data_IF_088635707690
#
_entry.id   IF_088635707690
#
_cell.length_a   1.000
_cell.length_b   1.000
_cell.length_c   1.000
_cell.angle_alpha   90.00
_cell.angle_beta   90.00
_cell.angle_gamma   90.00
#
_symmetry.space_group_name_H-M   'P 1'
#
loop_
_entity.id
_entity.type
_entity.pdbx_description
1 polymer ?
#
# COMPACT_ATOMS: atom_id res chain seq x y z
N UNK A 1 18.66 9.71 -3.71
CA UNK A 1 18.35 9.52 -2.44
C UNK A 1 17.63 7.91 -2.07
N UNK A 2 17.37 7.74 -0.91
CA UNK A 2 16.17 6.72 -0.19
C UNK A 2 14.99 7.22 0.18
N UNK A 3 14.53 5.66 0.53
CA UNK A 3 12.86 6.49 0.89
C UNK A 3 12.49 6.90 1.79
N UNK A 4 13.65 7.49 2.54
CA UNK A 4 13.30 8.44 3.65
C UNK A 4 12.67 9.90 3.08
N UNK A 5 13.13 9.94 1.74
CA UNK A 5 13.06 11.29 1.12
C UNK A 5 11.78 11.24 0.18
N UNK A 6 10.75 9.85 0.61
CA UNK A 6 9.40 9.98 -0.55
C UNK A 6 8.20 10.25 0.55
N UNK A 7 7.94 10.63 0.26
CA UNK A 7 6.28 11.59 0.74
C UNK A 7 4.92 9.74 1.40
N UNK A 8 4.86 9.39 2.71
CA UNK A 8 3.94 8.75 2.96
C UNK A 8 2.68 9.18 3.14
N UNK A 9 1.87 8.91 2.98
CA UNK A 9 0.70 9.19 3.35
C UNK A 9 -0.79 8.05 3.31
N UNK A 10 -1.54 8.42 4.28
CA UNK A 10 -2.65 7.53 4.37
C UNK A 10 -3.59 6.60 3.62
N UNK A 11 -3.66 5.57 3.36
CA UNK A 11 -4.72 5.01 2.66
C UNK A 11 -5.37 3.99 2.89
N UNK A 12 -7.13 4.50 2.64
CA UNK A 12 -8.15 3.84 3.34
C UNK A 12 -8.37 2.89 2.38
N UNK A 13 -8.65 1.67 3.08
CA UNK A 13 -8.98 0.11 2.31
C UNK A 13 -10.21 0.66 1.84
N UNK A 14 -10.79 0.16 0.71
CA UNK A 14 -12.65 0.15 0.39
C UNK A 14 -12.27 -1.13 -0.56
N UNK A 15 -14.05 -1.54 -0.30
CA UNK A 15 -14.11 -2.80 -1.05
C UNK A 15 -13.54 -3.23 -2.15
N UNK A 16 -13.26 -4.38 -2.16
CA UNK A 16 -12.38 -5.06 -3.93
C UNK A 16 -10.77 -4.73 -3.85
N UNK A 17 -10.45 -3.87 -3.06
CA UNK A 17 -9.08 -3.66 -2.80
C UNK A 17 -8.42 -4.84 -2.54
N UNK A 18 -7.07 -4.82 -3.00
CA UNK A 18 -5.92 -5.49 -2.67
C UNK A 18 -4.50 -4.91 -2.67
N UNK A 19 -3.46 -5.31 -2.11
CA UNK A 19 -2.57 -4.50 -2.39
C UNK A 19 -2.13 -4.22 -3.67
N UNK A 20 -2.00 -5.17 -4.66
CA UNK A 20 -1.56 -5.10 -6.10
C UNK A 20 -2.81 -4.24 -7.08
N UNK A 21 -4.26 -3.48 -6.69
CA UNK A 21 -5.36 -3.24 -6.86
C UNK A 21 -4.79 -1.66 -6.62
N UNK A 22 -4.67 -1.57 -5.24
CA UNK A 22 -3.43 0.04 -4.35
C UNK A 22 -2.67 0.32 -5.23
N UNK A 23 -1.82 -0.48 -5.51
CA UNK A 23 -0.49 0.02 -6.10
C UNK A 23 -1.13 0.40 -8.23
N UNK A 24 -1.65 -0.37 -8.08
CA UNK A 24 -2.06 -0.14 -9.43
C UNK A 24 -2.85 1.65 -9.50
N UNK A 25 -3.73 1.47 -8.81
CA UNK A 25 -4.62 2.77 -8.73
C UNK A 25 -3.46 3.87 -8.62
N UNK A 26 -2.72 4.00 -7.65
CA UNK A 26 -2.10 5.08 -7.18
C UNK A 26 -0.90 4.82 -8.27
N UNK A 27 -0.24 4.03 -8.78
CA UNK A 27 1.57 4.11 -9.02
C UNK A 27 1.27 4.05 -10.87
N UNK A 28 -0.03 3.29 -10.91
CA UNK A 28 0.03 3.05 -12.45
C UNK A 28 0.44 1.49 -12.59
N UNK A 29 1.26 0.59 -11.75
CA UNK A 29 1.74 -0.55 -11.39
C UNK A 29 1.41 -1.01 -10.77
N UNK A 30 0.63 -2.87 -10.83
CA UNK A 30 0.07 -3.66 -9.63
C UNK A 30 1.89 -3.92 -9.29
N UNK A 31 2.75 -4.74 -9.91
CA UNK A 31 4.14 -4.82 -9.04
C UNK A 31 4.61 -4.17 -8.10
N UNK A 32 4.18 -2.75 -8.02
CA UNK A 32 4.94 -1.69 -6.90
C UNK A 32 3.80 -2.20 -5.91
N UNK A 33 3.20 -3.47 -5.15
CA UNK A 33 2.37 -3.66 -4.33
C UNK A 33 3.48 -4.20 -3.51
N UNK A 34 4.63 -4.43 -3.51
CA UNK A 34 5.31 -5.36 -2.74
C UNK A 34 6.39 -3.65 -1.88
N UNK A 35 6.12 -2.10 -2.61
CA UNK A 35 6.40 -1.20 -1.75
C UNK A 35 5.55 -1.07 -0.62
N UNK A 36 4.40 -1.29 -1.05
CA UNK A 36 3.13 -0.92 0.05
C UNK A 36 3.19 -1.70 1.21
N UNK A 37 3.21 -3.61 0.49
CA UNK A 37 4.10 -4.66 1.58
C UNK A 37 5.00 -3.99 2.64
N UNK A 38 5.65 -2.93 2.20
CA UNK A 38 7.08 -3.02 2.83
C UNK A 38 7.01 -1.74 3.95
N UNK A 39 5.95 -1.20 3.49
CA UNK A 39 5.81 0.00 4.22
C UNK A 39 4.18 -0.70 5.61
N UNK A 40 4.18 -1.26 5.53
CA UNK A 40 3.07 -2.11 6.64
C UNK A 40 3.61 -3.13 7.12
N UNK A 41 4.86 -3.84 7.09
CA UNK A 41 4.82 -5.34 7.44
C UNK A 41 4.52 -5.08 8.82
N UNK A 42 4.51 -4.39 9.51
CA UNK A 42 4.36 -4.97 10.90
C UNK A 42 2.56 -4.93 11.26
N UNK A 43 1.75 -4.46 10.29
CA UNK A 43 0.28 -4.83 10.53
C UNK A 43 -0.07 -5.77 10.00
N UNK A 44 0.46 -5.79 8.50
CA UNK A 44 0.28 -6.56 7.39
C UNK A 44 0.86 -7.73 7.69
N UNK A 45 0.14 -8.93 8.12
CA UNK A 45 0.82 -10.59 8.36
C UNK A 45 0.57 -11.01 7.25
N UNK A 46 -0.16 -11.23 6.46
CA UNK A 46 -0.41 -11.87 4.68
C UNK A 46 -0.89 -10.82 3.91
N UNK A 47 -0.23 -10.27 3.12
CA UNK A 47 -0.34 -9.73 2.35
C UNK A 47 -1.94 -9.53 0.94
N UNK A 48 -1.97 -10.70 0.89
CA UNK A 48 -3.72 -11.00 0.60
C UNK A 48 -4.82 -10.87 1.70
N UNK A 49 -4.56 -10.38 3.07
CA UNK A 49 -5.49 -10.25 4.23
C UNK A 49 -5.77 -8.58 4.56
N UNK A 50 -6.09 -8.11 3.69
CA UNK A 50 -6.23 -6.77 4.15
C UNK A 50 -7.81 -6.68 4.21
N UNK A 51 -8.22 -5.66 5.12
CA UNK A 51 -9.75 -5.22 5.24
C UNK A 51 -10.32 -4.32 4.86
N UNK A 52 -11.60 -4.00 4.66
CA UNK A 52 -12.04 -2.86 4.38
C UNK A 52 -12.27 -1.97 5.87
N UNK A 53 -11.69 -0.09 5.66
CA UNK A 53 -11.73 0.88 6.55
C UNK A 53 -10.26 0.43 7.17
N UNK A 54 -9.30 -0.47 6.69
CA UNK A 54 -7.90 -0.73 7.35
C UNK A 54 -7.32 0.74 6.76
N UNK A 55 -6.21 1.44 7.52
CA UNK A 55 -5.58 2.40 7.13
C UNK A 55 -4.36 1.95 6.86
N UNK A 56 -3.95 1.67 5.93
CA UNK A 56 -2.21 1.29 5.44
C UNK A 56 -1.80 2.60 4.54
N UNK A 57 -0.45 2.48 5.14
CA UNK A 57 0.93 4.18 4.85
C UNK A 57 1.37 3.22 3.32
N UNK A 58 1.30 4.38 2.52
CA UNK A 58 1.82 4.68 1.12
C UNK A 58 2.53 5.51 0.43
N UNK A 59 3.48 5.05 -0.08
CA UNK A 59 4.16 6.16 -1.12
C UNK A 59 3.35 7.24 -1.78
N UNK A 60 3.14 8.26 -1.60
CA UNK A 60 2.47 9.44 -2.35
C UNK A 60 3.22 9.49 -3.66
N UNK A 61 2.13 9.17 -4.82
CA UNK A 61 3.27 8.63 -5.85
C UNK A 61 3.54 9.72 -6.72
#
# INVERSE_FOLDING_TARGET
>A
EDASNRDVKPYTVVSGDCLWNIAYKLYGSGARWTEIYELNKETIKNPEMIYIGQVLAVYAA
#
